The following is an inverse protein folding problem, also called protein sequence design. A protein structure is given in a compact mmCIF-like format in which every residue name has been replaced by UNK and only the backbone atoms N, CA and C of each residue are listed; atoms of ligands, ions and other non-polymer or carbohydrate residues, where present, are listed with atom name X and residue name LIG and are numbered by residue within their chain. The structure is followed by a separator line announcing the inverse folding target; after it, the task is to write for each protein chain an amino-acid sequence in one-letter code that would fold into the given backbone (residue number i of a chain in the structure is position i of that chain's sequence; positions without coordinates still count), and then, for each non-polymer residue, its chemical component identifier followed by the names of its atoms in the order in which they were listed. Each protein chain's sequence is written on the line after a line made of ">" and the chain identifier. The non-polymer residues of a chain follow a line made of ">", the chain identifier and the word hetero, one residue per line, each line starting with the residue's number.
data_IF_713188987027
#
_entry.id   IF_713188987027
#
_cell.length_a   1.000
_cell.length_b   1.000
_cell.length_c   1.000
_cell.angle_alpha   90.00
_cell.angle_beta   90.00
_cell.angle_gamma   90.00
#
_symmetry.space_group_name_H-M   'P 1'
#
loop_
_entity.id
_entity.type
_entity.pdbx_description
1 polymer ?
#
# COMPACT_ATOMS: atom_id res chain seq x y z
N UNK A 1 -7.91 1.77 -9.74
CA UNK A 1 -7.25 2.09 -8.32
C UNK A 1 -6.04 1.41 -8.11
N UNK A 2 -5.02 1.62 -7.24
CA UNK A 2 -3.46 0.94 -7.35
C UNK A 2 -3.87 0.00 -6.67
N UNK A 3 -4.85 -0.48 -6.16
CA UNK A 3 -4.82 -1.82 -5.34
C UNK A 3 -5.26 -2.72 -6.25
N UNK A 4 -6.24 -2.69 -6.94
CA UNK A 4 -7.29 -3.85 -7.32
C UNK A 4 -6.54 -4.60 -8.62
N UNK A 5 -5.56 -3.82 -9.37
CA UNK A 5 -5.31 -4.93 -10.56
C UNK A 5 -3.65 -5.74 -10.02
N UNK A 6 -2.94 -5.39 -9.16
CA UNK A 6 -1.49 -5.25 -8.71
C UNK A 6 -1.83 -6.82 -7.27
N UNK A 7 -2.66 -6.22 -6.44
CA UNK A 7 -2.10 -6.28 -5.38
C UNK A 7 -3.72 -7.54 -4.73
N UNK A 8 -4.71 -7.61 -5.68
CA UNK A 8 -5.60 -8.59 -5.41
C UNK A 8 -5.47 -10.00 -5.28
N UNK A 9 -5.41 -10.67 -4.17
CA UNK A 9 -5.36 -12.06 -3.71
C UNK A 9 -3.94 -12.29 -3.19
N UNK A 10 -3.05 -11.14 -4.24
CA UNK A 10 -1.44 -11.85 -3.85
C UNK A 10 -1.30 -11.89 -2.15
N UNK A 11 -0.24 -12.48 -2.46
CA UNK A 11 0.52 -13.15 -1.26
C UNK A 11 1.28 -12.08 -0.55
N UNK A 12 1.30 -12.10 0.62
CA UNK A 12 2.48 -11.12 1.17
C UNK A 12 4.13 -11.70 1.67
N UNK A 13 4.72 -10.47 1.23
CA UNK A 13 6.15 -11.01 0.42
C UNK A 13 6.75 -9.98 1.43
N UNK A 14 7.40 -10.58 1.99
CA UNK A 14 8.92 -9.18 2.68
C UNK A 14 10.36 -9.76 2.42
N UNK A 15 10.86 -9.48 2.82
CA UNK A 15 12.82 -8.98 2.24
C UNK A 15 13.30 -10.81 2.47
N UNK A 16 12.65 -11.55 3.23
CA UNK A 16 12.99 -12.50 4.20
C UNK A 16 12.28 -14.02 3.53
N UNK A 17 11.22 -13.78 2.81
CA UNK A 17 10.13 -14.20 2.20
C UNK A 17 9.49 -14.00 1.04
N UNK A 18 10.06 -14.48 0.04
CA UNK A 18 9.36 -14.33 -1.34
C UNK A 18 8.57 -14.97 -1.90
N UNK A 19 6.77 -14.57 -1.53
CA UNK A 19 5.63 -15.35 -2.41
C UNK A 19 5.22 -14.06 -3.42
N UNK A 20 5.76 -13.63 -4.25
CA UNK A 20 5.88 -12.71 -5.35
C UNK A 20 5.39 -13.62 -6.63
N UNK A 21 5.08 -12.62 -7.59
CA UNK A 21 4.49 -13.67 -9.01
C UNK A 21 6.13 -12.97 -9.63
N UNK A 22 6.98 -11.97 -9.21
CA UNK A 22 7.90 -11.63 -10.22
C UNK A 22 9.07 -12.38 -10.09
N UNK A 23 9.94 -12.70 -11.50
CA UNK A 23 10.47 -14.17 -11.23
C UNK A 23 12.04 -13.71 -11.51
N UNK A 24 12.47 -12.31 -11.62
CA UNK A 24 13.94 -11.71 -11.64
C UNK A 24 14.22 -11.02 -10.49
N UNK A 25 13.57 -11.67 -9.68
CA UNK A 25 13.83 -11.14 -7.65
C UNK A 25 12.94 -10.76 -7.17
N UNK A 26 13.26 -10.93 -5.48
CA UNK A 26 11.99 -10.41 -4.44
C UNK A 26 11.75 -8.86 -4.72
N UNK A 27 10.73 -8.69 -4.88
CA UNK A 27 10.32 -7.21 -5.12
C UNK A 27 10.01 -6.45 -3.50
N UNK A 28 9.71 -7.23 -2.78
CA UNK A 28 9.88 -6.55 -1.86
C UNK A 28 11.60 -6.46 -1.01
N UNK A 29 12.57 -6.89 -1.42
CA UNK A 29 13.50 -6.17 -1.13
C UNK A 29 14.12 -5.16 -2.60
N UNK A 30 13.77 -5.48 -3.26
CA UNK A 30 14.02 -4.64 -4.61
C UNK A 30 13.46 -3.17 -4.32
N UNK A 31 12.24 -2.82 -3.77
CA UNK A 31 11.01 -1.83 -3.76
C UNK A 31 11.12 -1.54 -2.55
N UNK A 32 11.70 -1.99 -1.52
CA UNK A 32 11.48 -1.87 0.12
C UNK A 32 10.08 -1.66 0.85
N UNK A 33 10.25 -2.52 2.14
CA UNK A 33 9.00 -2.88 2.64
C UNK A 33 8.04 -4.33 2.18
N UNK A 34 7.27 -4.53 3.01
CA UNK A 34 6.61 -5.83 2.97
C UNK A 34 5.58 -5.56 2.63
N UNK A 35 4.78 -6.23 1.36
CA UNK A 35 3.45 -5.68 1.10
C UNK A 35 3.36 -7.13 0.14
N UNK A 36 1.36 -6.78 -0.28
CA UNK A 36 0.99 -7.74 -1.15
C UNK A 36 1.16 -7.48 -2.59
N UNK A 37 2.72 -8.63 -3.32
CA UNK A 37 3.17 -8.08 -4.38
C UNK A 37 3.02 -8.72 -5.47
N UNK A 38 2.21 -8.56 -6.54
CA UNK A 38 2.12 -9.02 -7.52
C UNK A 38 3.75 -8.99 -8.76
N UNK A 39 3.31 -8.64 -9.72
CA UNK A 39 4.71 -8.95 -10.34
C UNK A 39 5.50 -7.13 -10.39
N UNK A 40 5.37 -7.30 -8.74
CA UNK A 40 5.99 -6.04 -8.05
C UNK A 40 4.03 -5.50 -7.77
N UNK A 41 4.29 -4.24 -7.71
CA UNK A 41 3.27 -3.44 -7.24
C UNK A 41 2.79 -1.92 -8.11
N UNK A 42 1.84 -1.70 -8.17
CA UNK A 42 1.38 -0.34 -8.16
C UNK A 42 1.31 0.62 -6.94
N UNK A 43 0.71 0.26 -5.65
CA UNK A 43 1.20 1.07 -4.78
C UNK A 43 1.70 0.46 -3.39
N UNK A 44 2.89 0.95 -2.71
CA UNK A 44 3.21 0.52 -1.69
C UNK A 44 3.46 1.27 -0.48
N UNK A 45 2.17 0.97 0.34
CA UNK A 45 2.65 1.87 2.27
C UNK A 45 2.90 1.46 2.85
N UNK A 46 3.81 1.00 2.67
CA UNK A 46 5.06 -0.13 3.73
C UNK A 46 6.36 0.21 3.20
N UNK A 47 6.87 1.03 1.96
CA UNK A 47 7.61 1.91 1.51
C UNK A 47 8.53 2.71 2.29
N UNK A 48 9.92 3.29 1.58
CA UNK A 48 10.20 3.78 2.65
C UNK A 48 9.68 5.47 2.67
N UNK A 49 9.92 5.85 3.89
CA UNK A 49 9.39 7.51 4.45
C UNK A 49 10.50 8.23 3.57
N UNK A 50 10.43 9.15 2.39
CA UNK A 50 11.37 9.57 1.34
C UNK A 50 10.74 11.06 1.64
N UNK A 51 9.62 11.76 1.95
CA UNK A 51 8.99 12.90 2.04
C UNK A 51 9.24 14.22 0.52
N UNK A 52 8.23 13.29 0.15
CA UNK A 52 7.53 14.14 -0.91
C UNK A 52 8.72 13.86 -2.48
N UNK A 53 8.61 14.73 -2.75
CA UNK A 53 9.66 13.90 -4.65
C UNK A 53 10.79 13.57 -4.26
N UNK A 54 11.40 12.61 -4.72
CA UNK A 54 12.28 12.11 -4.51
C UNK A 54 12.91 10.66 -6.11
N UNK A 55 14.12 10.96 -6.18
CA UNK A 55 15.25 10.15 -6.90
C UNK A 55 14.77 8.74 -6.97
N UNK A 56 14.68 8.05 -5.64
CA UNK A 56 14.22 6.57 -5.31
C UNK A 56 13.01 6.12 -5.79
N UNK A 57 13.22 5.55 -7.68
CA UNK A 57 11.76 5.23 -7.99
C UNK A 57 11.19 4.20 -7.36
N UNK A 58 9.50 4.17 -7.16
CA UNK A 58 9.41 3.56 -6.53
C UNK A 58 9.56 2.23 -5.20
N UNK A 59 10.09 3.44 -4.40
CA UNK A 59 10.66 2.96 -3.15
C UNK A 59 10.36 3.44 -2.22
N UNK A 60 9.60 4.53 -2.50
CA UNK A 60 9.16 5.42 -1.36
C UNK A 60 7.64 5.08 -1.06
N UNK A 61 6.83 5.30 -0.11
CA UNK A 61 5.48 5.50 0.60
C UNK A 61 4.52 5.90 -0.42
N UNK A 62 4.05 5.12 -1.61
CA UNK A 62 3.34 5.82 -2.76
C UNK A 62 2.17 5.05 -2.83
N UNK A 63 0.76 5.54 -4.00
CA UNK A 63 0.09 5.24 -4.86
C UNK A 63 0.09 6.02 -5.85
N UNK A 64 0.03 4.92 -7.04
CA UNK A 64 0.73 5.05 -8.72
C UNK A 64 -0.73 6.29 -8.74
N UNK A 65 -1.56 5.94 -8.73
CA UNK A 65 -3.05 6.95 -9.59
C UNK A 65 -3.04 8.11 -8.42
N UNK A 66 -2.38 8.55 -7.81
CA UNK A 66 -2.22 9.85 -6.48
C UNK A 66 -1.19 10.56 -7.20
N UNK A 67 -0.24 9.93 -6.47
CA UNK A 67 1.34 10.15 -6.77
C UNK A 67 2.24 10.05 -8.21
N UNK A 68 1.66 9.11 -8.91
CA UNK A 68 2.58 8.31 -9.07
C UNK A 68 3.91 7.65 -8.01
N UNK A 69 5.29 7.60 -8.43
CA UNK A 69 6.04 6.88 -8.16
C UNK A 69 7.16 7.02 -7.73
N UNK A 70 7.61 8.37 -7.84
CA UNK A 70 8.62 9.28 -7.21
C UNK A 70 8.17 10.39 -6.35
N UNK A 71 6.94 10.18 -5.53
CA UNK A 71 6.53 11.09 -4.96
C UNK A 71 5.92 10.56 -3.83
N UNK A 72 6.61 10.45 -2.30
CA UNK A 72 6.07 9.78 -0.86
C UNK A 72 4.99 10.44 -0.62
N UNK A 73 4.34 9.87 -0.10
CA UNK A 73 2.73 10.25 0.60
C UNK A 73 3.70 10.49 2.03
N UNK A 74 2.97 11.57 3.02
CA UNK A 74 3.20 12.05 3.88
C UNK A 74 2.48 11.57 5.19
N UNK A 75 1.51 10.77 4.83
CA UNK A 75 1.25 10.08 5.61
C UNK A 75 0.00 8.81 5.39
N UNK A 76 -0.16 7.71 5.94
CA UNK A 76 -0.70 6.75 5.35
C UNK A 76 -1.99 6.29 6.74
N UNK A 77 -2.58 5.47 6.22
CA UNK A 77 -3.74 4.67 7.56
C UNK A 77 -4.48 4.06 6.78
N UNK A 78 -4.09 2.65 7.19
CA UNK A 78 -4.95 1.57 6.35
C UNK A 78 -6.46 1.65 7.68
N UNK A 79 -7.46 1.52 7.40
CA UNK A 79 -8.86 1.31 8.05
C UNK A 79 -9.57 0.06 7.96
N UNK A 80 -10.34 -1.05 8.48
CA UNK A 80 -11.36 -1.94 7.97
C UNK A 80 -12.34 -1.73 8.51
N UNK A 81 -13.38 -1.66 8.22
CA UNK A 81 -14.72 -1.72 9.01
C UNK A 81 -15.55 -3.00 8.79
N UNK A 82 -16.41 -3.36 9.38
CA UNK A 82 -17.61 -4.58 9.53
C UNK A 82 -18.24 -4.22 8.06
N UNK A 83 -18.58 -4.72 7.16
CA UNK A 83 -19.08 -5.23 6.16
C UNK A 83 -20.51 -5.04 6.20
N UNK A 84 -21.04 -4.89 7.36
CA UNK A 84 -22.76 -5.16 8.28
C UNK A 84 -22.54 -4.00 9.29
N UNK A 85 -21.54 -3.06 9.15
CA UNK A 85 -21.75 -1.84 9.80
C UNK A 85 -23.11 -1.10 10.02
N UNK A 86 -23.54 -0.59 10.69
CA UNK A 86 -24.47 -0.11 10.94
C UNK A 86 -24.17 1.24 11.94
N UNK A 87 -24.31 2.75 11.72
CA UNK A 87 -23.97 3.73 12.18
C UNK A 87 -25.59 3.25 13.41
N UNK A 88 -25.29 3.12 14.22
CA UNK A 88 -26.14 3.77 15.50
C UNK A 88 -26.02 5.08 15.74
N UNK A 89 -26.92 5.86 15.06
CA UNK A 89 -27.54 7.55 15.36
C UNK A 89 -27.86 7.00 16.96
N UNK A 90 -26.73 8.11 17.71
CA UNK A 90 -26.83 8.70 18.96
C UNK A 90 -27.54 9.84 18.30
N UNK A 91 -29.14 9.67 19.22
CA UNK A 91 -30.15 10.91 18.78
C UNK A 91 -29.25 11.62 20.09
N UNK A 92 -28.88 12.65 20.13
CA UNK A 92 -28.59 13.69 21.01
C UNK A 92 -29.66 14.12 21.70
N UNK A 93 -30.10 13.63 22.78
CA UNK A 93 -31.20 14.58 23.51
C UNK A 93 -30.01 15.51 24.04
N UNK A 94 -30.44 16.63 23.53
CA UNK A 94 -30.05 18.40 24.12
C UNK A 94 -31.53 18.26 24.68
N UNK A 95 -30.88 18.88 25.87
CA UNK A 95 -31.98 19.09 26.94
C UNK A 95 -33.04 19.71 26.43
#
# INVERSE_FOLDING_TARGET
>A
DSMIGSHNNKKFTTKDKDNDIHKDGNCADMYKGAWWYGSCHSSNLNGLYLRGIHDRHAKGVHWYSFTYHNKSLDTTEMKIRPTNFRKSFVLTKTP
#
